data_IF_179914556184
#
_entry.id   IF_179914556184
#
_cell.length_a   1.000
_cell.length_b   1.000
_cell.length_c   1.000
_cell.angle_alpha   90.00
_cell.angle_beta   90.00
_cell.angle_gamma   90.00
#
_symmetry.space_group_name_H-M   'P 1'
#
loop_
_entity.id
_entity.type
_entity.pdbx_description
1 polymer ?
#
# COMPACT_ATOMS: atom_id res chain seq x y z
N UNK A 1 6.68 -21.80 9.33
CA UNK A 1 5.81 -20.78 8.95
C UNK A 1 4.79 -21.90 8.18
N UNK A 2 3.13 -21.21 8.70
CA UNK A 2 2.06 -22.17 7.45
C UNK A 2 2.09 -21.85 6.53
N UNK A 3 2.94 -20.14 5.88
CA UNK A 3 3.08 -20.12 4.96
C UNK A 3 4.09 -20.44 3.42
N UNK A 4 4.65 -21.21 4.18
CA UNK A 4 5.95 -21.70 3.39
C UNK A 4 5.30 -23.27 2.74
N UNK A 5 3.93 -23.65 2.80
CA UNK A 5 4.14 -24.97 2.57
C UNK A 5 2.87 -24.69 1.48
N UNK A 6 2.38 -23.39 1.18
CA UNK A 6 1.73 -22.51 -0.37
C UNK A 6 2.50 -21.43 -0.22
N UNK A 7 3.20 -21.15 -1.33
CA UNK A 7 3.94 -20.06 -1.51
C UNK A 7 2.25 -18.99 -2.39
N UNK A 8 1.78 -19.57 -2.74
CA UNK A 8 0.23 -18.93 -3.85
C UNK A 8 -0.63 -18.70 -3.52
N UNK A 9 -1.03 -19.37 -2.52
CA UNK A 9 -1.98 -18.44 -0.99
C UNK A 9 -1.43 -17.23 -0.35
N UNK A 10 0.00 -17.29 -0.11
CA UNK A 10 0.75 -15.72 0.01
C UNK A 10 0.81 -14.86 -0.78
N UNK A 11 1.39 -15.85 -1.72
CA UNK A 11 1.25 -14.38 -3.05
C UNK A 11 0.00 -13.79 -3.21
N UNK A 12 -1.17 -14.78 -2.87
CA UNK A 12 -2.81 -14.07 -3.46
C UNK A 12 -2.91 -13.18 -2.38
N UNK A 13 -2.39 -13.85 -0.96
CA UNK A 13 -3.14 -12.98 0.04
C UNK A 13 -2.06 -11.33 -0.31
N UNK A 14 -1.00 -11.38 -0.84
CA UNK A 14 -0.12 -9.94 -0.83
C UNK A 14 -1.19 -9.55 -1.79
N UNK A 15 -1.68 -10.18 -3.28
CA UNK A 15 -1.89 -9.08 -4.22
C UNK A 15 -3.85 -8.38 -3.54
N UNK A 16 -4.30 -9.24 -2.89
CA UNK A 16 -5.27 -8.53 -2.17
C UNK A 16 -5.05 -7.94 -0.95
N UNK A 17 -3.96 -7.88 -0.59
CA UNK A 17 -3.40 -6.57 0.52
C UNK A 17 -3.40 -5.55 -0.27
N UNK A 18 -2.53 -5.58 -1.58
CA UNK A 18 -2.22 -4.65 -2.28
C UNK A 18 -3.22 -3.67 -3.04
N UNK A 19 -4.64 -4.94 -3.81
CA UNK A 19 -6.13 -4.32 -4.07
C UNK A 19 -6.18 -3.31 -2.64
N UNK A 20 -6.96 -3.61 -1.46
CA UNK A 20 -7.19 -3.13 -0.89
C UNK A 20 -6.07 -1.58 -0.38
N UNK A 21 -5.12 -1.65 -0.82
CA UNK A 21 -4.24 0.10 -0.64
C UNK A 21 -4.78 0.89 -1.93
N UNK A 22 -4.83 -0.41 -2.67
CA UNK A 22 -5.02 0.71 -4.00
C UNK A 22 -6.52 1.54 -3.74
N UNK A 23 -7.65 0.57 -3.56
CA UNK A 23 -8.97 0.86 -3.22
C UNK A 23 -8.79 2.26 -1.77
N UNK A 24 -8.39 2.09 -1.14
CA UNK A 24 -7.99 3.14 0.32
C UNK A 24 -7.47 4.34 -0.51
N UNK A 25 -6.39 4.39 -1.42
CA UNK A 25 -5.94 5.46 -1.43
C UNK A 25 -6.12 6.18 -2.48
N UNK A 26 -7.08 5.18 -3.78
CA UNK A 26 -7.89 5.98 -5.00
C UNK A 26 -9.04 7.01 -4.12
N UNK A 27 -9.83 6.50 -3.16
CA UNK A 27 -10.95 7.15 -2.31
C UNK A 27 -10.01 8.40 -1.39
N UNK A 28 -8.97 8.07 -0.73
CA UNK A 28 -8.23 9.48 -0.53
C UNK A 28 -8.16 10.16 -1.58
N UNK A 29 -7.30 9.90 -2.62
CA UNK A 29 -7.39 10.90 -3.99
C UNK A 29 -8.18 11.67 -4.05
N UNK A 30 -9.60 10.67 -4.45
CA UNK A 30 -10.66 11.48 -4.72
C UNK A 30 -11.01 12.70 -3.75
N UNK A 31 -11.13 12.07 -2.45
CA UNK A 31 -11.78 13.48 -1.29
C UNK A 31 -11.15 14.45 -1.22
N UNK A 32 -9.39 14.08 -1.26
CA UNK A 32 -8.71 15.25 -1.41
C UNK A 32 -8.70 15.93 -2.92
N UNK A 33 -9.34 15.51 -3.92
CA UNK A 33 -9.62 16.46 -4.84
C UNK A 33 -11.09 17.13 -4.67
N UNK A 34 -11.88 16.87 -4.53
CA UNK A 34 -13.17 17.22 -4.07
C UNK A 34 -12.91 18.09 -3.11
N UNK A 35 -12.16 18.27 -2.22
CA UNK A 35 -11.65 19.00 -0.96
C UNK A 35 -12.05 20.30 -1.43
N UNK A 36 -11.62 20.76 -2.27
CA UNK A 36 -11.28 22.13 -3.11
C UNK A 36 -12.68 22.49 -3.47
N UNK A 37 -13.42 21.96 -3.85
CA UNK A 37 -14.87 22.44 -4.48
C UNK A 37 -15.50 23.01 -3.04
N UNK A 38 -15.55 22.34 -1.86
CA UNK A 38 -16.17 22.73 -0.76
C UNK A 38 -16.23 23.90 -0.50
N UNK A 39 -17.71 24.46 -0.09
CA UNK A 39 -17.70 26.18 0.01
C UNK A 39 -17.50 26.61 1.62
N UNK A 40 -17.92 25.47 2.17
CA UNK A 40 -17.84 25.50 3.63
C UNK A 40 -16.98 24.98 4.51
N UNK A 41 -16.17 26.12 5.00
CA UNK A 41 -15.10 25.52 5.62
C UNK A 41 -14.77 24.55 6.40
N UNK A 42 -15.45 24.12 7.20
CA UNK A 42 -15.51 23.07 8.09
C UNK A 42 -15.81 22.08 7.33
N UNK A 43 -16.64 21.79 6.17
CA UNK A 43 -16.43 20.68 5.24
C UNK A 43 -15.12 20.17 4.59
N UNK A 44 -14.43 21.18 4.02
CA UNK A 44 -13.01 21.31 3.66
C UNK A 44 -12.16 21.10 4.51
N UNK A 45 -12.32 21.64 6.06
CA UNK A 45 -11.10 20.57 6.76
C UNK A 45 -11.65 19.54 7.14
N UNK A 46 -13.14 18.69 7.14
CA UNK A 46 -12.98 17.44 7.45
C UNK A 46 -13.14 16.99 6.57
N UNK A 47 -12.47 17.14 4.97
CA UNK A 47 -12.71 16.33 4.19
C UNK A 47 -11.07 16.29 3.81
N UNK A 48 -10.09 16.74 4.34
CA UNK A 48 -8.74 16.99 4.33
C UNK A 48 -8.28 16.12 5.11
N UNK A 49 -9.13 16.25 6.22
CA UNK A 49 -8.18 15.29 7.71
C UNK A 49 -8.91 13.86 7.22
N UNK A 50 -10.49 13.49 6.85
CA UNK A 50 -10.45 12.28 6.11
C UNK A 50 -9.66 11.48 5.34
N UNK A 51 -9.20 12.41 4.65
CA UNK A 51 -8.06 12.22 2.78
C UNK A 51 -6.99 11.64 3.71
N UNK A 52 -6.15 12.69 4.25
CA UNK A 52 -5.02 12.47 4.92
C UNK A 52 -5.45 11.11 5.71
N UNK A 53 -6.02 10.66 6.32
CA UNK A 53 -6.24 9.26 7.61
C UNK A 53 -6.42 8.54 6.59
N UNK A 54 -7.25 8.56 4.97
CA UNK A 54 -7.18 7.42 4.71
C UNK A 54 -5.54 7.21 3.67
N UNK A 55 -4.92 8.29 3.51
CA UNK A 55 -3.39 8.32 3.05
C UNK A 55 -2.64 7.32 4.01
N UNK A 56 -2.68 7.21 5.56
CA UNK A 56 -1.96 7.31 6.57
C UNK A 56 -2.27 6.01 6.61
N UNK A 57 -3.74 5.26 6.38
CA UNK A 57 -3.64 4.37 6.54
C UNK A 57 -3.63 3.26 5.46
N UNK A 58 -3.59 3.96 4.34
CA UNK A 58 -2.76 3.10 3.27
C UNK A 58 -1.30 2.94 3.03
N UNK A 59 -0.91 3.58 3.45
CA UNK A 59 0.99 3.73 3.83
C UNK A 59 1.19 3.00 4.73
N UNK A 60 0.67 2.73 5.88
CA UNK A 60 0.97 1.97 7.02
C UNK A 60 0.69 0.44 6.58
N UNK A 61 -0.45 0.17 6.16
CA UNK A 61 -1.08 -1.04 5.22
C UNK A 61 0.13 -1.67 4.00
N UNK A 62 0.44 -0.70 3.19
CA UNK A 62 1.27 -0.61 2.18
C UNK A 62 2.47 -1.49 2.65
N UNK A 63 2.91 -0.19 3.82
CA UNK A 63 4.54 -1.04 4.01
C UNK A 63 4.46 -2.44 4.64
N UNK A 64 3.62 -2.46 5.37
CA UNK A 64 3.48 -4.18 6.25
C UNK A 64 3.72 -4.88 4.96
N UNK A 65 2.48 -4.84 4.09
CA UNK A 65 2.50 -5.76 3.06
C UNK A 65 3.88 -6.09 2.18
N UNK A 66 4.25 -5.20 2.10
CA UNK A 66 5.71 -5.18 0.83
C UNK A 66 6.92 -5.67 2.16
N UNK A 67 7.22 -5.28 2.93
CA UNK A 67 7.92 -5.69 4.25
C UNK A 67 7.36 -7.21 4.50
N UNK A 68 6.57 -7.76 4.46
CA UNK A 68 6.37 -9.42 4.81
C UNK A 68 6.31 -10.32 3.91
N UNK A 69 6.14 -9.47 2.64
CA UNK A 69 6.64 -10.19 1.30
C UNK A 69 7.94 -9.92 0.99
N UNK A 70 8.43 -9.15 1.25
CA UNK A 70 10.35 -9.47 1.12
C UNK A 70 10.81 -10.10 2.04
N UNK A 71 10.53 -10.26 3.18
CA UNK A 71 10.60 -11.03 4.65
C UNK A 71 10.50 -12.72 3.88
N UNK A 72 9.22 -12.75 3.20
CA UNK A 72 8.80 -13.97 3.01
C UNK A 72 9.68 -14.74 1.17
N UNK A 73 9.62 -13.70 0.71
CA UNK A 73 10.83 -14.00 -1.17
C UNK A 73 11.87 -14.65 -0.24
N UNK A 74 12.81 -13.37 0.91
CA UNK A 74 14.46 -13.81 1.65
C UNK A 74 13.87 -15.50 2.21
N UNK A 75 13.41 -15.64 2.78
CA UNK A 75 13.06 -16.86 3.51
C UNK A 75 12.76 -18.06 2.60
N UNK A 76 12.17 -17.79 1.52
CA UNK A 76 11.91 -18.89 0.13
C UNK A 76 13.62 -19.04 -0.18
N UNK A 77 14.26 -17.84 -0.74
CA UNK A 77 15.81 -18.00 -1.34
C UNK A 77 16.47 -18.75 -0.31
N UNK A 78 16.60 -18.63 0.80
CA UNK A 78 17.41 -18.82 1.97
C UNK A 78 17.03 -20.52 1.98
N UNK A 79 15.26 -21.32 1.76
CA UNK A 79 15.55 -22.56 1.94
C UNK A 79 16.13 -23.28 0.65
N UNK A 80 16.91 -24.47 0.67
CA UNK A 80 17.25 -25.07 -0.28
C UNK A 80 16.43 -26.02 -0.96
N UNK A 81 14.78 -26.04 -0.10
CA UNK A 81 13.79 -27.07 -0.93
C UNK A 81 13.70 -26.73 -2.47
N UNK A 82 13.60 -27.62 -3.35
CA UNK A 82 13.00 -26.89 -4.52
C UNK A 82 11.72 -26.17 -4.56
N UNK A 83 11.29 -25.15 -4.84
CA UNK A 83 9.92 -24.47 -5.59
C UNK A 83 9.40 -24.99 -6.78
N UNK A 84 7.99 -24.97 -6.38
CA UNK A 84 6.99 -25.33 -7.09
C UNK A 84 7.38 -24.67 -8.61
N UNK A 85 6.95 -25.17 -9.85
CA UNK A 85 7.25 -24.37 -11.03
C UNK A 85 6.39 -23.00 -11.11
N UNK A 86 5.10 -22.95 -10.39
CA UNK A 86 4.33 -21.92 -10.55
C UNK A 86 4.80 -20.61 -9.80
N UNK A 87 5.90 -20.65 -8.60
CA UNK A 87 6.84 -19.83 -8.25
C UNK A 87 7.97 -19.06 -9.07
N UNK A 88 7.36 -18.00 -9.38
CA UNK A 88 8.41 -17.42 -10.37
C UNK A 88 9.20 -16.21 -9.09
N UNK A 89 10.03 -16.12 -8.43
CA UNK A 89 10.26 -14.99 -7.32
C UNK A 89 10.96 -13.99 -8.39
N UNK A 90 10.99 -14.11 -9.33
CA UNK A 90 11.98 -12.56 -9.70
C UNK A 90 10.44 -11.80 -10.37
N UNK A 91 9.62 -12.72 -10.59
CA UNK A 91 8.26 -11.73 -11.29
C UNK A 91 7.64 -11.26 -9.77
N UNK A 92 7.69 -12.27 -8.82
CA UNK A 92 7.03 -11.51 -7.14
C UNK A 92 7.82 -10.22 -6.99
N UNK A 93 8.99 -10.79 -7.26
CA UNK A 93 10.06 -9.32 -6.37
C UNK A 93 10.32 -8.06 -7.54
N UNK A 94 9.43 -7.87 -8.60
CA UNK A 94 9.24 -7.23 -9.32
C UNK A 94 7.74 -6.44 -9.30
N UNK A 95 6.71 -6.89 -8.90
CA UNK A 95 5.35 -6.89 -8.34
C UNK A 95 5.72 -6.10 -7.11
N UNK A 96 6.65 -6.62 -6.01
CA UNK A 96 6.40 -6.07 -5.00
C UNK A 96 7.50 -4.52 -4.77
N UNK A 97 8.20 -4.42 -5.79
CA UNK A 97 8.75 -3.39 -5.64
C UNK A 97 7.91 -2.42 -6.82
N UNK A 98 7.19 -2.38 -7.83
CA UNK A 98 6.39 -1.99 -8.32
C UNK A 98 5.83 -1.64 -7.10
N UNK A 99 4.75 -2.16 -6.16
CA UNK A 99 3.59 -1.64 -4.45
C UNK A 99 4.95 -0.66 -3.55
N UNK A 100 5.70 -1.30 -3.54
CA UNK A 100 6.79 -0.47 -3.20
C UNK A 100 6.95 1.24 -3.49
N UNK A 101 7.01 1.37 -5.02
CA UNK A 101 7.27 2.47 -5.19
C UNK A 101 5.98 3.45 -5.36
N UNK A 102 4.73 2.27 -5.19
CA UNK A 102 3.52 3.40 -4.86
C UNK A 102 3.41 3.82 -3.72
N UNK A 103 3.85 2.84 -3.03
CA UNK A 103 3.49 3.64 -1.68
C UNK A 103 4.46 4.41 -1.27
N UNK A 104 5.76 4.87 -1.84
CA UNK A 104 6.50 5.94 -1.33
C UNK A 104 5.80 7.20 -2.22
N UNK A 105 4.97 6.67 -3.27
CA UNK A 105 4.17 7.69 -3.34
C UNK A 105 3.02 8.53 -2.91
N UNK A 106 2.69 7.15 -2.06
CA UNK A 106 1.58 7.96 -1.42
C UNK A 106 2.13 8.62 0.24
N UNK A 107 3.18 8.47 0.40
CA UNK A 107 4.17 9.48 1.47
C UNK A 107 4.35 10.62 0.55
N UNK A 108 4.74 10.65 -0.36
CA UNK A 108 4.51 11.73 -0.52
C UNK A 108 3.58 12.16 -0.61
N UNK A 109 2.43 12.28 -1.44
CA UNK A 109 0.72 12.72 -0.93
C UNK A 109 0.23 13.27 0.14
N UNK A 110 0.75 11.66 1.47
CA UNK A 110 0.74 12.28 2.45
C UNK A 110 1.44 13.65 2.87
N UNK A 111 2.62 14.04 2.87
CA UNK A 111 2.98 14.63 3.36
C UNK A 111 2.39 16.27 2.56
N UNK A 112 2.44 16.12 1.26
CA UNK A 112 1.58 17.06 0.84
C UNK A 112 0.35 17.48 1.29
N UNK A 113 -0.82 16.79 1.41
CA UNK A 113 -1.52 17.11 2.22
C UNK A 113 -1.64 17.34 3.49
N UNK A 114 -1.08 17.03 4.55
CA UNK A 114 -0.61 17.38 6.05
C UNK A 114 0.16 18.67 5.94
N UNK A 115 0.88 19.33 5.05
CA UNK A 115 1.98 20.55 5.18
C UNK A 115 0.93 21.82 4.58
N UNK A 116 -0.30 21.21 3.43
CA UNK A 116 -1.49 22.28 3.17
C UNK A 116 -2.70 22.50 4.60
N UNK A 117 -3.00 21.34 5.21
CA UNK A 117 -3.36 21.26 6.55
C UNK A 117 -2.54 22.10 7.86
N UNK A 118 -1.59 21.68 7.72
CA UNK A 118 -1.04 22.64 8.67
C UNK A 118 -0.49 24.28 8.42
N UNK A 119 -0.67 24.32 7.17
CA UNK A 119 0.09 26.07 6.76
C UNK A 119 -1.73 26.74 6.47
N UNK A 120 -2.84 26.08 7.01
CA UNK A 120 -4.09 26.77 6.44
C UNK A 120 -4.45 27.23 7.98
#
# INVERSE_FOLDING_TARGET
MPYANNPQAYFNGFISACRNVFLVSSIGIAMYGYSSSFKIPSSFNIARLVSSSLFIFALLYGINAVSGMNRYIKELEKSNEPLPSYVQLDIWRNYMYLVGIYVLFLAFLFCIAIRRYINL
#
